data_IF_401930970452
#
_entry.id   IF_401930970452
#
_cell.length_a   1.000
_cell.length_b   1.000
_cell.length_c   1.000
_cell.angle_alpha   90.00
_cell.angle_beta   90.00
_cell.angle_gamma   90.00
#
_symmetry.space_group_name_H-M   'P 1'
#
loop_
_entity.id
_entity.type
_entity.pdbx_description
1 polymer ?
#
# COMPACT_ATOMS: atom_id res chain seq x y z
N UNK A 1 -68.15 19.86 -7.59
CA UNK A 1 -68.16 20.81 -6.78
C UNK A 1 -67.58 21.78 -6.42
N UNK A 2 -67.22 21.68 -4.98
CA UNK A 2 -65.67 22.04 -4.14
C UNK A 2 -65.04 22.98 -4.78
N UNK A 3 -63.82 21.75 -5.69
CA UNK A 3 -62.95 22.54 -5.86
C UNK A 3 -62.82 23.88 -6.71
N UNK A 4 -64.18 23.80 -7.56
CA UNK A 4 -64.46 24.95 -8.69
C UNK A 4 -64.88 26.07 -7.97
N UNK A 5 -65.68 25.97 -7.11
CA UNK A 5 -65.75 27.18 -5.87
C UNK A 5 -64.61 27.91 -5.04
N UNK A 6 -63.82 26.80 -4.91
CA UNK A 6 -62.90 26.93 -3.94
C UNK A 6 -61.22 27.70 -5.24
N UNK A 7 -61.30 27.23 -6.21
CA UNK A 7 -60.71 28.11 -7.36
C UNK A 7 -61.30 29.40 -7.71
N UNK A 8 -62.61 29.37 -7.71
CA UNK A 8 -63.04 30.87 -8.32
C UNK A 8 -62.87 32.19 -6.90
N UNK A 9 -62.76 31.88 -5.69
CA UNK A 9 -62.98 32.69 -4.63
C UNK A 9 -61.55 33.05 -4.48
N UNK A 10 -60.12 31.94 -4.79
CA UNK A 10 -58.71 31.71 -4.46
C UNK A 10 -58.85 33.05 -5.95
N UNK A 11 -59.14 32.56 -7.13
CA UNK A 11 -58.75 33.56 -7.97
C UNK A 11 -59.55 35.21 -7.65
N UNK A 12 -60.42 35.22 -6.84
CA UNK A 12 -60.53 36.86 -6.51
C UNK A 12 -60.03 37.23 -5.50
N UNK A 13 -59.17 37.19 -4.62
CA UNK A 13 -58.92 37.73 -3.61
C UNK A 13 -56.89 37.23 -4.20
N UNK A 14 -56.77 37.17 -5.48
CA UNK A 14 -55.22 36.60 -5.70
C UNK A 14 -54.40 37.61 -5.05
N UNK A 15 -54.25 38.51 -4.31
CA UNK A 15 -53.25 39.22 -4.25
C UNK A 15 -52.79 39.23 -2.37
N UNK A 16 -53.99 38.65 -1.68
CA UNK A 16 -53.92 38.26 -0.57
C UNK A 16 -52.95 36.70 -0.44
N UNK A 17 -53.83 36.01 -1.31
CA UNK A 17 -53.68 34.26 -1.42
C UNK A 17 -51.85 34.14 -1.95
N UNK A 18 -51.81 35.03 -3.05
CA UNK A 18 -50.19 35.19 -3.48
C UNK A 18 -49.08 35.24 -2.52
N UNK A 19 -49.35 36.38 -1.48
CA UNK A 19 -49.03 36.65 -0.31
C UNK A 19 -48.13 35.26 0.52
N UNK A 20 -49.49 34.99 0.89
CA UNK A 20 -49.91 33.68 2.15
C UNK A 20 -49.05 32.46 1.37
N UNK A 21 -49.42 32.20 -0.16
CA UNK A 21 -48.93 31.15 -0.26
C UNK A 21 -47.28 31.23 -0.65
N UNK A 22 -46.81 32.64 -0.86
CA UNK A 22 -44.92 32.58 -1.16
C UNK A 22 -44.71 32.39 0.59
N UNK A 23 -45.34 32.84 1.33
CA UNK A 23 -44.32 32.21 2.46
C UNK A 23 -44.73 31.41 3.35
N UNK A 24 -45.65 30.72 2.98
CA UNK A 24 -45.72 28.92 3.22
C UNK A 24 -44.73 28.30 2.07
N UNK A 25 -44.41 29.04 1.20
CA UNK A 25 -43.59 27.99 0.03
C UNK A 25 -42.25 28.27 0.47
N UNK A 26 -41.85 29.43 0.80
CA UNK A 26 -40.32 29.70 1.22
C UNK A 26 -40.10 28.71 2.60
N UNK A 27 -40.90 29.02 3.69
CA UNK A 27 -40.89 27.94 4.52
C UNK A 27 -40.41 26.29 4.84
N UNK A 28 -41.24 26.13 3.54
CA UNK A 28 -40.91 24.89 3.12
C UNK A 28 -39.74 24.56 2.12
N UNK A 29 -39.48 25.36 1.49
CA UNK A 29 -38.43 25.14 0.18
C UNK A 29 -37.48 24.90 1.62
N UNK A 30 -37.28 26.18 2.46
CA UNK A 30 -35.88 26.43 3.42
C UNK A 30 -36.08 24.95 3.91
N UNK A 31 -37.08 24.58 4.54
CA UNK A 31 -36.95 22.84 5.33
C UNK A 31 -36.64 21.92 4.57
N UNK A 32 -36.99 21.64 3.22
CA UNK A 32 -36.06 20.79 2.37
C UNK A 32 -35.12 20.99 2.52
N UNK A 33 -34.24 22.22 1.63
CA UNK A 33 -33.05 22.39 1.54
C UNK A 33 -31.79 21.98 2.79
N UNK A 34 -32.78 22.17 3.73
CA UNK A 34 -31.69 22.14 4.94
C UNK A 34 -31.47 20.99 5.20
N UNK A 35 -32.61 20.27 4.89
CA UNK A 35 -32.94 18.31 5.48
C UNK A 35 -32.05 17.61 4.36
N UNK A 36 -32.42 18.60 2.88
CA UNK A 36 -31.62 17.64 1.83
C UNK A 36 -29.84 17.52 2.39
N UNK A 37 -29.62 19.02 2.54
CA UNK A 37 -27.87 19.43 2.79
C UNK A 37 -27.44 18.94 3.92
N UNK A 38 -28.31 18.71 4.80
CA UNK A 38 -27.90 17.56 6.06
C UNK A 38 -27.83 16.17 5.58
N UNK A 39 -29.04 15.95 4.73
CA UNK A 39 -28.40 14.20 4.68
C UNK A 39 -27.38 14.17 3.81
N UNK A 40 -27.12 14.73 2.66
CA UNK A 40 -26.24 14.73 1.57
C UNK A 40 -25.01 14.84 2.72
N UNK A 41 -24.28 15.93 3.55
CA UNK A 41 -23.57 15.68 4.74
C UNK A 41 -23.20 14.50 5.20
N UNK A 42 -24.57 14.47 6.22
CA UNK A 42 -24.30 13.03 6.60
C UNK A 42 -23.73 11.35 5.67
N UNK A 43 -24.28 11.65 4.47
CA UNK A 43 -23.92 10.46 3.52
C UNK A 43 -22.84 10.72 2.96
N UNK A 44 -22.01 11.30 2.56
CA UNK A 44 -20.99 12.11 2.56
C UNK A 44 -19.85 11.13 3.82
N UNK A 45 -20.24 12.14 5.14
CA UNK A 45 -19.64 11.75 5.84
C UNK A 45 -19.77 9.90 6.48
N UNK A 46 -20.56 9.52 5.78
CA UNK A 46 -20.39 7.50 5.96
C UNK A 46 -19.40 7.19 5.24
N UNK A 47 -19.35 7.72 3.31
CA UNK A 47 -18.77 7.14 2.58
C UNK A 47 -17.51 7.28 2.97
N UNK A 48 -16.77 8.63 3.49
CA UNK A 48 -15.41 9.04 4.33
C UNK A 48 -15.22 8.02 5.07
N UNK A 49 -15.88 8.12 6.30
CA UNK A 49 -15.46 6.96 7.22
C UNK A 49 -15.58 5.65 6.17
N UNK A 50 -16.25 5.34 5.56
CA UNK A 50 -15.97 4.05 5.46
C UNK A 50 -14.48 3.89 4.60
N UNK A 51 -14.30 4.59 3.51
CA UNK A 51 -12.78 4.82 3.25
C UNK A 51 -11.96 4.50 4.03
N UNK A 52 -12.23 5.11 5.48
CA UNK A 52 -11.46 5.01 6.88
C UNK A 52 -11.76 3.73 7.00
N UNK A 53 -12.72 2.92 6.99
CA UNK A 53 -12.69 1.23 7.34
C UNK A 53 -11.83 0.69 6.73
N UNK A 54 -11.40 1.02 5.76
CA UNK A 54 -9.72 -0.30 4.85
C UNK A 54 -8.90 0.60 5.09
N UNK A 55 -8.70 1.54 5.49
CA UNK A 55 -7.04 2.02 5.72
C UNK A 55 -6.70 1.37 7.35
N UNK A 56 -5.55 0.63 7.23
CA UNK A 56 -4.78 -0.24 7.77
C UNK A 56 -5.10 -1.35 8.39
N UNK A 57 -6.05 -2.23 7.74
CA UNK A 57 -6.61 -3.45 7.77
C UNK A 57 -5.58 -4.47 7.08
N UNK A 58 -4.20 -3.81 6.37
CA UNK A 58 -2.88 -4.46 6.10
C UNK A 58 -2.48 -5.39 6.75
N UNK A 59 -2.42 -6.28 6.59
CA UNK A 59 -1.33 -7.30 7.79
C UNK A 59 0.11 -7.19 6.63
N UNK A 60 1.01 -7.36 7.06
CA UNK A 60 2.49 -7.48 6.87
C UNK A 60 2.85 -8.94 7.57
N UNK A 61 2.87 -10.26 6.22
CA UNK A 61 3.64 -11.45 6.64
C UNK A 61 4.89 -11.83 6.59
N UNK A 62 5.65 -11.92 7.36
CA UNK A 62 7.24 -12.20 7.14
C UNK A 62 7.63 -13.30 7.95
N UNK A 63 8.63 -13.95 7.71
CA UNK A 63 9.85 -14.95 8.29
C UNK A 63 10.95 -14.35 8.89
N UNK A 64 10.85 -13.97 10.01
CA UNK A 64 12.73 -13.98 10.57
C UNK A 64 13.76 -14.98 10.21
N UNK A 65 14.66 -14.59 10.01
CA UNK A 65 15.61 -15.29 9.30
C UNK A 65 16.27 -16.24 10.32
N UNK A 66 16.62 -17.32 10.52
CA UNK A 66 17.16 -18.41 11.24
C UNK A 66 18.65 -17.43 11.29
N UNK A 67 19.11 -17.96 12.30
CA UNK A 67 20.89 -17.70 12.93
C UNK A 67 21.16 -19.28 12.75
N UNK A 68 22.31 -18.72 12.03
CA UNK A 68 23.22 -20.39 11.74
C UNK A 68 23.14 -20.93 13.21
N UNK A 69 23.57 -22.51 12.68
CA UNK A 69 23.58 -23.44 14.00
C UNK A 69 24.78 -22.77 14.06
N UNK A 70 25.10 -23.79 15.93
CA UNK A 70 26.45 -23.41 16.44
C UNK A 70 27.46 -24.34 15.86
N UNK A 71 28.03 -23.46 15.18
CA UNK A 71 29.46 -24.10 14.28
C UNK A 71 29.25 -23.61 12.66
N UNK A 72 28.00 -23.64 12.36
CA UNK A 72 27.69 -23.00 10.78
C UNK A 72 28.85 -21.75 10.51
N UNK A 73 29.66 -21.76 9.01
CA UNK A 73 29.61 -20.45 8.82
C UNK A 73 28.62 -19.67 8.18
N UNK A 74 28.69 -18.47 8.28
CA UNK A 74 27.19 -17.46 7.29
C UNK A 74 28.08 -17.21 6.25
N UNK A 75 26.71 -18.14 5.47
CA UNK A 75 26.97 -18.19 4.12
C UNK A 75 27.20 -16.92 3.25
N UNK A 76 28.49 -16.23 3.41
CA UNK A 76 28.45 -15.15 2.34
C UNK A 76 28.63 -15.18 0.95
N UNK A 77 28.28 -14.13 0.35
CA UNK A 77 27.98 -13.74 -1.34
C UNK A 77 29.27 -14.34 -1.66
N UNK A 78 29.19 -15.23 -2.77
CA UNK A 78 30.30 -15.62 -3.50
C UNK A 78 30.50 -15.23 -5.06
N UNK A 79 30.90 -14.69 -5.39
CA UNK A 79 31.01 -14.34 -6.74
C UNK A 79 32.12 -14.93 -7.29
N UNK A 80 31.42 -15.40 -8.87
CA UNK A 80 32.98 -16.07 -9.63
C UNK A 80 33.46 -15.46 -11.05
N UNK A 81 34.81 -15.45 -10.82
CA UNK A 81 34.75 -14.64 -12.14
C UNK A 81 36.00 -15.46 -12.49
N UNK A 82 35.83 -15.62 -14.24
CA UNK A 82 36.99 -16.51 -14.92
C UNK A 82 38.03 -15.74 -15.53
N UNK A 83 39.11 -16.09 -14.69
CA UNK A 83 40.45 -15.11 -15.37
C UNK A 83 40.37 -15.88 -16.91
N UNK A 84 40.34 -14.82 -17.58
CA UNK A 84 40.24 -15.06 -18.99
C UNK A 84 41.45 -14.73 -19.17
N UNK A 85 41.54 -14.39 -20.71
CA UNK A 85 42.68 -13.52 -21.35
C UNK A 85 42.74 -12.09 -21.24
N UNK A 86 43.96 -11.34 -20.94
CA UNK A 86 43.84 -10.30 -20.35
C UNK A 86 42.85 -9.29 -20.51
N UNK A 87 42.65 -8.77 -19.37
CA UNK A 87 42.36 -7.41 -19.57
C UNK A 87 40.22 -7.31 -19.71
N UNK A 88 39.67 -8.47 -20.00
CA UNK A 88 38.22 -8.42 -20.12
C UNK A 88 37.30 -8.33 -19.39
N UNK A 89 36.36 -6.97 -19.40
CA UNK A 89 35.62 -6.58 -18.16
C UNK A 89 34.51 -7.87 -17.83
N UNK A 90 34.16 -8.24 -16.75
CA UNK A 90 33.34 -9.28 -16.33
C UNK A 90 32.11 -8.10 -15.54
N UNK A 91 31.23 -9.06 -14.84
CA UNK A 91 30.28 -8.82 -14.07
C UNK A 91 29.22 -9.74 -13.57
N UNK A 92 29.16 -10.00 -12.34
CA UNK A 92 28.49 -10.80 -11.72
C UNK A 92 27.61 -10.63 -10.92
N UNK A 93 26.81 -10.56 -10.61
CA UNK A 93 25.15 -10.14 -10.12
C UNK A 93 24.42 -11.08 -9.59
N UNK A 94 24.08 -10.69 -7.60
CA UNK A 94 23.78 -11.75 -6.79
C UNK A 94 22.58 -10.82 -6.05
N UNK A 95 21.12 -11.59 -6.47
CA UNK A 95 20.15 -11.20 -5.23
C UNK A 95 20.16 -11.33 -4.05
N UNK A 96 19.87 -10.90 -3.07
CA UNK A 96 19.71 -11.32 -1.64
C UNK A 96 19.07 -10.46 -0.62
N UNK A 97 18.41 -11.34 -0.09
CA UNK A 97 16.90 -10.94 0.84
C UNK A 97 17.65 -10.01 1.81
N UNK A 98 16.99 -8.95 2.00
CA UNK A 98 17.43 -8.05 3.11
C UNK A 98 16.73 -8.16 4.43
N UNK A 99 16.90 -8.40 5.50
CA UNK A 99 16.55 -9.05 6.90
C UNK A 99 15.93 -10.22 7.14
N UNK A 100 14.80 -10.42 6.11
CA UNK A 100 13.50 -11.88 6.18
C UNK A 100 13.96 -12.75 5.57
N UNK A 101 13.42 -13.60 5.58
CA UNK A 101 13.36 -14.86 4.70
C UNK A 101 12.73 -15.13 3.99
N UNK A 102 13.36 -15.63 2.77
CA UNK A 102 11.55 -15.71 1.87
C UNK A 102 10.53 -17.13 2.08
N UNK A 103 9.54 -16.44 1.90
CA UNK A 103 8.31 -17.39 2.08
C UNK A 103 7.67 -18.06 0.87
N UNK A 104 7.42 -19.16 1.12
CA UNK A 104 7.30 -19.96 -0.17
C UNK A 104 5.70 -19.40 -1.03
N UNK A 105 5.41 -19.59 -2.21
CA UNK A 105 4.45 -18.71 -2.65
C UNK A 105 3.14 -19.21 -2.28
N UNK A 106 3.12 -20.75 -1.86
CA UNK A 106 2.06 -21.37 -0.97
C UNK A 106 1.42 -20.83 0.13
N UNK A 107 2.18 -19.82 0.93
CA UNK A 107 2.14 -19.06 1.76
C UNK A 107 1.05 -17.96 1.61
N UNK A 108 1.40 -17.83 0.69
CA UNK A 108 -0.01 -16.46 0.07
C UNK A 108 -1.20 -17.11 0.13
N UNK A 109 -1.14 -18.04 -0.76
CA UNK A 109 -2.37 -18.79 -0.92
C UNK A 109 -3.17 -19.22 0.79
N UNK A 110 -2.55 -19.95 1.65
CA UNK A 110 -2.70 -20.14 2.87
C UNK A 110 -3.11 -18.93 3.64
N UNK A 111 -2.89 -17.67 3.17
CA UNK A 111 -3.04 -16.37 3.70
C UNK A 111 -4.47 -16.08 3.45
N UNK A 112 -4.35 -15.94 2.40
CA UNK A 112 -5.22 -15.98 1.25
C UNK A 112 -6.38 -16.51 1.51
N UNK A 113 -6.67 -17.86 2.12
CA UNK A 113 -7.23 -18.25 2.82
C UNK A 113 -7.90 -17.97 4.29
N UNK A 114 -7.41 -17.37 5.25
CA UNK A 114 -8.12 -17.05 6.41
C UNK A 114 -9.11 -16.05 6.67
N UNK A 115 -9.77 -16.36 7.56
CA UNK A 115 -11.12 -15.63 7.74
C UNK A 115 -10.83 -14.65 8.25
N UNK A 116 -11.72 -13.33 7.03
CA UNK A 116 -11.67 -11.97 7.61
C UNK A 116 -10.41 -11.22 6.36
N UNK A 117 -9.87 -12.44 5.58
CA UNK A 117 -8.88 -11.93 4.18
C UNK A 117 -9.45 -11.60 3.27
N UNK A 118 -9.64 -10.48 2.37
CA UNK A 118 -10.22 -9.94 1.31
C UNK A 118 -9.52 -10.07 0.26
N UNK A 119 -7.65 -10.18 0.64
CA UNK A 119 -6.97 -10.24 -0.98
C UNK A 119 -5.58 -10.54 -0.30
N UNK A 120 -4.70 -11.25 -0.89
CA UNK A 120 -3.51 -11.59 -0.38
C UNK A 120 -2.51 -11.29 -1.59
N UNK A 121 -1.69 -10.76 -1.14
CA UNK A 121 -0.26 -10.48 -2.44
C UNK A 121 1.27 -10.73 -2.01
N UNK A 122 2.08 -11.41 -2.68
CA UNK A 122 3.28 -11.65 -2.65
C UNK A 122 4.27 -10.88 -3.03
N UNK A 123 5.14 -10.08 -2.22
CA UNK A 123 6.43 -9.22 -2.72
C UNK A 123 7.63 -9.71 -2.19
N UNK A 124 8.54 -9.67 -3.26
CA UNK A 124 9.92 -10.08 -3.05
C UNK A 124 10.85 -8.60 -2.71
N UNK A 125 11.68 -8.24 -1.86
CA UNK A 125 12.41 -6.94 -1.68
C UNK A 125 14.21 -7.78 -1.64
N UNK A 126 14.64 -7.54 -2.34
CA UNK A 126 16.09 -7.86 -2.78
C UNK A 126 16.76 -6.35 -3.22
N UNK A 127 17.72 -7.38 -2.78
CA UNK A 127 19.45 -6.15 -2.62
C UNK A 127 20.17 -6.77 -3.90
N UNK A 128 20.44 -6.13 -5.29
CA UNK A 128 21.15 -7.00 -5.93
C UNK A 128 22.72 -5.96 -5.87
N UNK A 129 23.72 -6.93 -5.51
CA UNK A 129 24.87 -6.62 -5.47
C UNK A 129 25.72 -7.64 -6.52
N UNK A 130 26.19 -5.89 -7.50
CA UNK A 130 26.79 -6.25 -8.61
C UNK A 130 28.32 -6.25 -8.19
N UNK A 131 29.31 -6.77 -8.97
CA UNK A 131 30.38 -6.38 -8.56
C UNK A 131 31.02 -6.73 -10.47
N UNK A 132 31.54 -5.90 -10.92
CA UNK A 132 32.46 -5.33 -11.94
C UNK A 132 33.60 -5.48 -12.27
N UNK A 133 34.39 -5.37 -13.48
CA UNK A 133 35.99 -5.00 -13.01
C UNK A 133 36.34 -6.19 -13.99
N UNK A 134 37.99 -5.50 -14.66
CA UNK A 134 38.84 -6.75 -15.29
C UNK A 134 39.44 -7.79 -14.21
N UNK A 135 39.73 -9.17 -14.16
CA UNK A 135 39.97 -9.93 -13.41
C UNK A 135 41.11 -10.86 -14.52
N UNK A 136 42.26 -10.54 -13.41
CA UNK A 136 43.49 -11.26 -14.28
C UNK A 136 44.07 -12.20 -13.52
N UNK A 137 44.25 -13.56 -13.72
CA UNK A 137 44.61 -14.90 -13.26
C UNK A 137 46.33 -14.75 -12.81
N UNK A 138 45.91 -14.38 -11.32
CA UNK A 138 46.73 -14.60 -9.95
C UNK A 138 48.39 -13.56 -9.44
N UNK A 139 47.70 -12.86 -8.92
CA UNK A 139 48.45 -12.51 -7.75
C UNK A 139 47.69 -11.85 -6.36
N UNK A 140 47.58 -13.50 -5.97
CA UNK A 140 47.16 -13.10 -4.80
C UNK A 140 48.67 -13.17 -3.67
N UNK A 141 48.91 -11.74 -3.34
CA UNK A 141 49.89 -11.41 -2.60
C UNK A 141 49.72 -11.78 -1.02
N UNK A 142 50.47 -12.66 -0.97
CA UNK A 142 50.52 -13.22 0.83
C UNK A 142 50.49 -11.72 2.07
N UNK A 143 49.27 -12.02 2.49
CA UNK A 143 49.28 -11.35 3.48
C UNK A 143 50.53 -11.02 4.42
N UNK A 144 51.11 -9.98 4.90
CA UNK A 144 52.62 -9.98 5.56
C UNK A 144 51.77 -10.81 7.17
N UNK A 145 52.83 -11.64 7.58
CA UNK A 145 52.92 -12.85 8.20
C UNK A 145 53.43 -11.68 9.66
N UNK A 146 52.79 -11.41 10.80
CA UNK A 146 53.39 -10.61 11.80
C UNK A 146 54.69 -11.56 12.01
N UNK A 147 55.48 -9.88 11.98
CA UNK A 147 57.05 -10.45 12.23
C UNK A 147 56.97 -10.94 13.74
N UNK A 148 57.82 -12.19 13.82
CA UNK A 148 58.44 -12.44 15.26
C UNK A 148 59.77 -12.24 15.45
N UNK A 149 59.86 -10.50 16.35
CA UNK A 149 60.94 -9.70 16.73
C UNK A 149 61.51 -10.74 17.89
N UNK A 150 62.83 -11.22 17.83
CA UNK A 150 63.87 -11.63 18.69
C UNK A 150 64.75 -10.62 18.91
N UNK A 151 64.71 -10.37 20.49
CA UNK A 151 65.33 -9.52 20.95
C UNK A 151 65.61 -9.32 22.84
#
# INVERSE_FOLDING_TARGET
>A
MFLTYLRRELRRRRKAALVVASGLALGIALVIVVTSVSAGMKQAQGQVLESLYGLGTDMTVTKAQEQPEEGETPQRPRFRFDAGEEGEEQSDDRLMVQGFETLDASTVGKVAGQQGVADAVGGLSLVNLKISGSFERGEIGAAPGPGAGDG
#
